data_IF_717483680464
#
_entry.id   IF_717483680464
#
_cell.length_a   1.000
_cell.length_b   1.000
_cell.length_c   1.000
_cell.angle_alpha   90.00
_cell.angle_beta   90.00
_cell.angle_gamma   90.00
#
_symmetry.space_group_name_H-M   'P 1'
#
loop_
_entity.id
_entity.type
_entity.pdbx_description
1 polymer ?
#
# COMPACT_ATOMS: atom_id res chain seq x y z
N UNK A 1 18.45 -37.39 17.34
CA UNK A 1 19.47 -36.04 17.22
C UNK A 1 18.17 -35.08 17.76
N UNK A 2 18.30 -34.31 18.23
CA UNK A 2 16.98 -33.15 18.64
C UNK A 2 17.07 -31.73 17.85
N UNK A 3 15.83 -31.97 16.95
CA UNK A 3 15.92 -30.57 15.67
C UNK A 3 15.59 -28.86 16.90
N UNK A 4 16.20 -28.41 17.01
CA UNK A 4 16.25 -26.81 17.84
C UNK A 4 16.08 -26.18 16.55
N UNK A 5 14.95 -25.87 16.10
CA UNK A 5 14.69 -24.65 15.08
C UNK A 5 13.38 -24.65 15.28
N UNK A 6 12.55 -24.08 16.24
CA UNK A 6 11.09 -23.20 15.96
C UNK A 6 10.84 -22.04 14.71
N UNK A 7 12.02 -22.01 14.33
CA UNK A 7 12.00 -20.82 12.41
C UNK A 7 11.81 -21.86 11.67
N UNK A 8 10.44 -22.37 10.89
CA UNK A 8 10.44 -23.11 9.86
C UNK A 8 9.54 -24.25 10.15
N UNK A 9 8.95 -24.45 11.61
CA UNK A 9 8.19 -25.74 11.63
C UNK A 9 6.79 -25.75 11.06
N UNK A 10 6.16 -24.73 10.88
CA UNK A 10 5.02 -24.60 10.15
C UNK A 10 5.29 -24.84 8.33
N UNK A 11 6.24 -24.22 8.27
CA UNK A 11 6.74 -24.07 6.57
C UNK A 11 6.97 -25.74 6.53
N UNK A 12 7.73 -26.33 7.14
CA UNK A 12 8.59 -28.12 6.97
C UNK A 12 7.31 -28.91 6.90
N UNK A 13 6.29 -28.90 8.11
CA UNK A 13 4.96 -29.27 8.25
C UNK A 13 3.87 -29.09 6.86
N UNK A 14 3.94 -28.04 6.05
CA UNK A 14 3.24 -27.76 4.35
C UNK A 14 3.88 -28.57 3.70
N UNK A 15 5.15 -28.60 3.64
CA UNK A 15 5.86 -29.04 2.37
C UNK A 15 6.07 -30.48 2.41
N UNK A 16 6.04 -30.83 3.54
CA UNK A 16 6.13 -32.79 3.88
C UNK A 16 5.01 -33.73 3.78
N UNK A 17 3.69 -32.39 3.79
CA UNK A 17 2.12 -33.32 3.27
C UNK A 17 2.08 -32.77 2.14
N UNK A 18 2.41 -31.51 1.27
CA UNK A 18 2.43 -31.57 -0.34
C UNK A 18 3.22 -32.34 -0.93
N UNK A 19 4.81 -32.90 -0.43
CA UNK A 19 5.33 -34.03 -1.33
C UNK A 19 4.65 -35.16 -1.18
N UNK A 20 3.86 -35.35 -0.40
CA UNK A 20 3.13 -36.56 -0.04
C UNK A 20 3.32 -37.52 0.50
N UNK A 21 4.21 -37.22 1.72
CA UNK A 21 4.91 -38.17 2.57
C UNK A 21 4.21 -38.97 3.41
N UNK A 22 4.30 -40.03 3.80
CA UNK A 22 3.36 -41.12 4.63
C UNK A 22 3.55 -41.16 6.00
N UNK A 23 5.04 -40.53 6.79
CA UNK A 23 4.92 -40.08 7.89
C UNK A 23 4.20 -38.30 8.27
N UNK A 24 3.73 -37.47 7.32
CA UNK A 24 2.60 -36.55 7.06
C UNK A 24 1.63 -36.86 7.56
N UNK A 25 1.07 -38.02 6.69
CA UNK A 25 -0.49 -38.32 7.26
C UNK A 25 -0.77 -39.00 8.53
N UNK A 26 -0.04 -39.07 9.16
CA UNK A 26 -0.89 -39.54 10.44
C UNK A 26 -1.98 -38.77 11.24
N UNK A 27 -2.85 -39.08 11.68
CA UNK A 27 -3.56 -38.39 12.53
C UNK A 27 -3.68 -36.99 13.17
N UNK A 28 -2.01 -37.28 14.20
CA UNK A 28 -1.55 -36.24 15.06
C UNK A 28 -1.05 -35.44 14.03
N UNK A 29 -0.54 -35.37 12.79
CA UNK A 29 -0.14 -35.07 12.00
C UNK A 29 -0.84 -33.89 10.98
N UNK A 30 -1.92 -34.98 10.54
CA UNK A 30 -2.84 -33.71 9.94
C UNK A 30 -3.61 -33.09 10.99
N UNK A 31 -3.87 -33.25 12.10
CA UNK A 31 -4.39 -32.44 13.26
C UNK A 31 -3.59 -31.47 13.35
N UNK A 32 -1.92 -31.47 13.92
CA UNK A 32 -1.19 -30.43 14.15
C UNK A 32 -0.89 -29.30 12.84
N UNK A 33 -0.80 -29.88 11.93
CA UNK A 33 -1.04 -29.19 10.37
C UNK A 33 -2.39 -28.47 10.12
N UNK A 34 -3.39 -29.15 10.72
CA UNK A 34 -5.04 -27.79 10.42
C UNK A 34 -5.01 -27.13 11.32
N UNK A 35 -4.56 -26.99 12.80
CA UNK A 35 -4.42 -26.41 13.88
C UNK A 35 -3.56 -25.40 13.72
N UNK A 36 -2.77 -24.93 12.69
CA UNK A 36 -1.66 -24.33 12.42
C UNK A 36 -2.74 -23.02 11.86
N UNK A 37 -3.36 -23.15 10.94
CA UNK A 37 -4.11 -22.64 10.36
C UNK A 37 -5.02 -21.69 11.25
N UNK A 38 -4.95 -22.32 12.10
CA UNK A 38 -6.33 -21.08 13.43
C UNK A 38 -5.60 -20.83 14.43
N UNK A 39 -4.46 -21.61 14.51
CA UNK A 39 -3.67 -21.00 16.04
C UNK A 39 -2.67 -19.97 15.43
N UNK A 40 -2.75 -18.78 16.11
CA UNK A 40 -1.44 -17.93 15.45
C UNK A 40 0.28 -18.13 16.51
N UNK A 41 0.90 -17.75 16.00
CA UNK A 41 2.54 -17.99 16.19
C UNK A 41 3.08 -19.10 17.60
N UNK A 42 1.92 -20.26 17.94
CA UNK A 42 2.14 -21.02 19.24
C UNK A 42 2.65 -22.73 18.94
N UNK A 43 3.13 -23.12 19.46
CA UNK A 43 3.25 -24.45 19.10
C UNK A 43 2.02 -25.49 19.25
N UNK A 44 1.31 -26.19 18.62
CA UNK A 44 0.10 -26.83 18.37
C UNK A 44 0.58 -28.15 18.45
N UNK A 45 1.75 -28.66 18.25
CA UNK A 45 1.88 -30.42 18.48
C UNK A 45 1.19 -30.79 19.35
N UNK A 46 1.55 -30.48 20.69
CA UNK A 46 0.91 -30.68 22.11
C UNK A 46 -0.75 -30.39 21.81
N UNK A 47 -1.20 -29.77 21.54
CA UNK A 47 -2.45 -29.49 21.17
C UNK A 47 -2.99 -30.31 20.34
N UNK A 48 -2.92 -30.94 19.26
CA UNK A 48 -2.76 -31.78 18.46
C UNK A 48 -3.12 -33.37 19.46
N UNK A 49 -1.47 -33.44 19.89
CA UNK A 49 -1.86 -34.81 20.59
C UNK A 49 -3.11 -34.92 21.85
N UNK A 50 -2.61 -33.93 22.38
CA UNK A 50 -4.00 -33.94 23.85
C UNK A 50 -5.34 -33.80 22.97
N UNK A 51 -5.40 -33.83 21.83
CA UNK A 51 -7.48 -33.88 21.31
C UNK A 51 -7.25 -34.89 20.67
N UNK A 52 -6.15 -36.04 19.99
CA UNK A 52 -6.21 -37.30 19.39
C UNK A 52 -5.82 -38.34 20.81
N UNK A 53 -5.48 -37.39 21.74
CA UNK A 53 -5.59 -38.51 23.57
C UNK A 53 -7.24 -38.54 23.78
N UNK A 54 -7.95 -37.25 23.99
CA UNK A 54 -9.28 -37.23 24.51
C UNK A 54 -10.66 -37.54 23.86
N UNK A 55 -10.36 -37.78 22.17
CA UNK A 55 -11.21 -38.09 21.31
C UNK A 55 -10.88 -39.35 20.68
N UNK A 56 -9.75 -40.04 20.63
CA UNK A 56 -9.58 -41.06 20.21
C UNK A 56 -9.05 -41.28 18.96
N UNK A 57 -8.76 -40.23 17.88
CA UNK A 57 -8.65 -40.06 16.49
C UNK A 57 -9.26 -39.06 15.91
N UNK A 58 -8.96 -39.20 14.54
CA UNK A 58 -8.65 -37.66 14.21
C UNK A 58 -10.51 -37.37 13.77
N UNK A 59 -11.01 -38.29 13.50
CA UNK A 59 -12.42 -38.94 12.82
C UNK A 59 -13.38 -37.90 13.93
N UNK A 60 -13.17 -38.70 15.26
CA UNK A 60 -13.67 -38.75 16.31
C UNK A 60 -13.59 -37.01 16.66
N UNK A 61 -11.79 -36.10 16.81
CA UNK A 61 -11.84 -34.85 16.63
C UNK A 61 -12.70 -34.15 16.01
N UNK A 62 -13.13 -34.21 14.94
CA UNK A 62 -13.86 -33.67 13.51
C UNK A 62 -15.32 -33.39 13.99
N UNK A 63 -15.46 -35.04 14.59
CA UNK A 63 -17.01 -35.37 14.64
C UNK A 63 -17.36 -34.84 16.08
N UNK A 64 -16.73 -34.49 17.27
CA UNK A 64 -16.61 -33.92 18.74
C UNK A 64 -17.60 -32.93 18.96
N UNK A 65 -18.50 -32.80 19.44
CA UNK A 65 -19.22 -31.77 20.10
C UNK A 65 -18.54 -30.11 20.03
N UNK A 66 -18.60 -28.73 19.55
CA UNK A 66 -18.45 -27.59 19.85
C UNK A 66 -18.21 -27.60 21.51
N UNK A 67 -19.01 -27.74 22.14
CA UNK A 67 -18.76 -27.58 23.53
C UNK A 67 -17.93 -29.10 24.41
N UNK A 68 -17.57 -30.06 23.45
CA UNK A 68 -16.77 -30.54 24.10
C UNK A 68 -15.22 -30.14 23.89
N UNK A 69 -14.92 -29.56 22.40
CA UNK A 69 -14.00 -29.38 22.08
C UNK A 69 -13.90 -27.92 22.63
N UNK A 70 -14.64 -27.34 23.27
CA UNK A 70 -14.07 -25.92 23.96
C UNK A 70 -13.81 -26.40 25.41
N UNK A 71 -13.32 -27.48 25.75
CA UNK A 71 -13.40 -28.00 27.33
C UNK A 71 -11.98 -28.00 27.05
N UNK A 72 -11.04 -28.43 25.66
CA UNK A 72 -9.42 -29.12 26.04
C UNK A 72 -8.84 -27.47 25.97
N UNK A 73 -7.80 -27.18 26.55
CA UNK A 73 -7.54 -26.17 26.93
C UNK A 73 -5.93 -25.65 25.98
N UNK A 74 -6.57 -24.70 25.41
CA UNK A 74 -6.09 -24.57 23.92
C UNK A 74 -6.61 -24.26 22.46
N UNK A 75 -8.07 -25.08 22.70
CA UNK A 75 -8.78 -24.85 21.56
C UNK A 75 -9.44 -23.52 21.65
N UNK A 76 -9.50 -22.58 20.41
CA UNK A 76 -10.32 -21.45 20.44
C UNK A 76 -11.44 -21.45 19.85
N UNK A 77 -12.33 -20.94 19.52
CA UNK A 77 -13.57 -20.45 18.37
C UNK A 77 -13.04 -20.73 16.72
N UNK A 78 -11.41 -19.94 16.31
CA UNK A 78 -11.31 -20.64 15.13
C UNK A 78 -10.88 -22.06 14.89
N UNK A 79 -10.31 -22.66 15.74
CA UNK A 79 -9.48 -23.86 16.02
C UNK A 79 -11.25 -24.59 15.83
N UNK A 80 -12.19 -24.25 16.33
CA UNK A 80 -13.60 -25.01 16.47
C UNK A 80 -14.15 -25.25 15.10
N UNK A 81 -14.41 -23.59 14.75
CA UNK A 81 -14.83 -23.07 13.00
C UNK A 81 -13.79 -24.02 12.29
N UNK A 82 -12.67 -24.02 12.17
CA UNK A 82 -11.98 -24.95 11.02
C UNK A 82 -12.31 -26.41 10.95
N UNK A 83 -12.16 -27.51 12.32
CA UNK A 83 -12.84 -28.63 12.63
C UNK A 83 -14.09 -29.15 11.69
N UNK A 84 -14.74 -28.23 12.25
CA UNK A 84 -16.31 -28.15 11.60
C UNK A 84 -16.56 -27.90 10.46
N UNK A 85 -15.86 -27.41 9.88
CA UNK A 85 -15.66 -27.05 8.58
C UNK A 85 -15.52 -28.32 7.41
N UNK A 86 -13.85 -28.91 7.99
CA UNK A 86 -13.69 -30.00 7.32
C UNK A 86 -14.31 -31.22 7.66
N UNK A 87 -15.16 -31.06 8.96
CA UNK A 87 -16.08 -32.32 8.97
C UNK A 87 -17.40 -32.38 8.23
N UNK A 88 -18.03 -31.23 7.55
CA UNK A 88 -18.85 -30.47 7.29
C UNK A 88 -18.26 -30.91 5.37
N UNK A 89 -16.98 -31.02 5.08
CA UNK A 89 -16.78 -31.43 3.62
C UNK A 89 -16.34 -32.96 3.44
N UNK A 90 -16.24 -33.57 4.48
CA UNK A 90 -15.54 -34.91 4.81
C UNK A 90 -17.42 -35.70 4.76
N UNK A 91 -18.19 -35.06 5.54
CA UNK A 91 -19.60 -35.62 5.14
C UNK A 91 -20.62 -35.56 3.94
N UNK A 92 -20.14 -34.74 3.23
CA UNK A 92 -20.59 -34.85 1.77
C UNK A 92 -21.55 -34.20 1.64
N UNK A 93 -21.98 -33.33 2.19
CA UNK A 93 -23.42 -32.41 2.86
C UNK A 93 -23.35 -31.85 2.18
N UNK A 94 -22.82 -31.17 1.27
CA UNK A 94 -22.94 -30.14 -0.06
C UNK A 94 -23.67 -30.29 -0.98
N UNK A 95 -24.89 -29.99 -0.74
CA UNK A 95 -26.34 -30.09 -1.82
C UNK A 95 -25.90 -29.65 -3.13
N UNK A 96 -25.53 -30.40 -4.20
CA UNK A 96 -25.33 -30.12 -5.70
C UNK A 96 -26.49 -29.12 -6.11
N UNK A 97 -26.44 -28.07 -6.14
CA UNK A 97 -27.71 -27.37 -6.75
C UNK A 97 -26.94 -26.59 -8.01
N UNK A 98 -26.03 -27.44 -8.86
CA UNK A 98 -25.78 -26.62 -9.93
C UNK A 98 -26.55 -26.96 -11.18
N UNK A 99 -28.07 -26.89 -10.96
CA UNK A 99 -28.79 -26.33 -11.91
C UNK A 99 -28.59 -24.71 -12.14
N UNK A 100 -27.67 -24.57 -12.92
CA UNK A 100 -27.53 -23.28 -13.77
C UNK A 100 -27.84 -24.16 -15.21
N UNK A 101 -28.28 -24.15 -15.91
CA UNK A 101 -28.68 -24.64 -17.43
C UNK A 101 -27.99 -23.10 -18.03
N UNK A 102 -27.39 -23.67 -18.57
CA UNK A 102 -26.68 -23.25 -19.92
C UNK A 102 -27.29 -22.10 -20.51
N UNK A 103 -27.15 -21.08 -20.75
CA UNK A 103 -28.37 -20.66 -21.54
C UNK A 103 -27.79 -20.69 -23.07
N UNK A 104 -28.57 -21.63 -23.91
CA UNK A 104 -28.84 -21.94 -25.44
C UNK A 104 -28.80 -20.96 -26.54
N UNK A 105 -27.47 -20.30 -26.69
CA UNK A 105 -27.75 -19.04 -27.64
C UNK A 105 -26.88 -17.63 -27.06
N UNK A 106 -25.27 -18.02 -26.79
CA UNK A 106 -24.67 -16.59 -26.78
C UNK A 106 -23.00 -17.83 -27.47
N UNK A 107 -22.66 -17.20 -28.39
CA UNK A 107 -21.61 -17.45 -29.29
C UNK A 107 -20.59 -17.71 -28.58
N UNK A 108 -19.54 -18.60 -29.04
CA UNK A 108 -18.49 -19.25 -28.46
C UNK A 108 -17.29 -18.50 -28.30
N UNK A 109 -17.12 -17.67 -27.59
CA UNK A 109 -15.41 -17.10 -27.72
C UNK A 109 -15.46 -16.95 -25.72
N UNK A 110 -14.83 -18.23 -25.29
CA UNK A 110 -14.68 -18.63 -24.01
C UNK A 110 -13.27 -18.78 -24.16
N UNK A 111 -12.03 -18.04 -23.70
CA UNK A 111 -10.66 -18.44 -23.13
C UNK A 111 -9.76 -19.16 -23.63
N UNK A 112 -9.09 -18.97 -24.86
CA UNK A 112 -8.05 -19.62 -25.30
C UNK A 112 -6.94 -18.28 -24.08
N UNK A 113 -6.87 -18.45 -22.58
CA UNK A 113 -5.88 -17.87 -21.38
C UNK A 113 -5.05 -18.30 -21.81
N UNK A 114 -4.49 -19.69 -21.98
CA UNK A 114 -2.88 -20.40 -21.31
C UNK A 114 -2.56 -21.06 -23.06
N UNK A 115 -2.03 -20.10 -23.84
CA UNK A 115 -0.66 -21.30 -24.97
C UNK A 115 -0.13 -20.15 -24.77
N UNK A 116 1.95 -21.08 -24.60
CA UNK A 116 2.96 -20.29 -24.51
C UNK A 116 3.15 -20.31 -25.76
N UNK A 117 3.81 -19.06 -26.28
CA UNK A 117 4.40 -18.97 -27.62
C UNK A 117 5.60 -20.09 -27.82
N UNK A 118 5.49 -20.78 -29.27
CA UNK A 118 6.42 -21.05 -29.79
C UNK A 118 7.25 -20.56 -30.81
N UNK A 119 8.33 -20.71 -30.94
CA UNK A 119 9.39 -20.05 -31.53
C UNK A 119 8.44 -20.53 -33.16
N UNK A 120 8.75 -19.68 -34.46
CA UNK A 120 8.69 -20.02 -36.07
C UNK A 120 8.75 -18.42 -36.46
N UNK A 121 9.30 -18.61 -37.91
CA UNK A 121 10.05 -17.51 -38.38
C UNK A 121 9.26 -16.76 -38.61
N UNK A 122 9.95 -15.10 -38.74
CA UNK A 122 9.40 -14.06 -39.81
C UNK A 122 9.55 -13.93 -41.30
N UNK A 123 8.75 -13.47 -42.29
CA UNK A 123 9.31 -13.27 -43.41
C UNK A 123 8.57 -12.02 -44.03
N UNK A 124 9.75 -11.07 -44.54
CA UNK A 124 9.35 -9.62 -45.61
C UNK A 124 8.10 -9.75 -46.21
N UNK A 125 7.49 -8.82 -46.51
CA UNK A 125 6.92 -8.35 -47.55
C UNK A 125 7.35 -7.04 -48.67
N UNK A 126 7.22 -7.48 -49.63
CA UNK A 126 7.78 -6.65 -50.68
C UNK A 126 6.92 -6.05 -51.69
N UNK A 127 7.71 -5.03 -52.33
CA UNK A 127 6.42 -3.96 -53.03
C UNK A 127 5.85 -4.33 -54.63
N UNK A 128 4.43 -4.61 -54.73
CA UNK A 128 3.62 -3.75 -55.84
C UNK A 128 2.09 -3.59 -55.72
N UNK A 129 1.39 -2.62 -55.97
CA UNK A 129 1.32 -2.01 -57.18
C UNK A 129 0.29 -0.54 -57.12
N UNK A 130 0.77 0.44 -58.52
CA UNK A 130 0.16 1.60 -58.85
C UNK A 130 -1.20 2.25 -58.36
N UNK A 131 -1.44 3.05 -58.28
CA UNK A 131 -1.66 4.51 -58.28
C UNK A 131 -3.16 4.57 -59.22
N UNK A 132 -3.57 6.20 -58.53
CA UNK A 132 -4.74 6.67 -59.25
C UNK A 132 -4.79 8.25 -58.76
N UNK A 133 -3.82 9.04 -59.38
CA UNK A 133 -3.97 10.52 -59.75
C UNK A 133 -4.50 11.48 -58.78
N UNK A 134 -4.23 13.02 -58.67
CA UNK A 134 -3.67 13.85 -59.86
C UNK A 134 -3.13 15.13 -58.85
N UNK A 135 -2.17 15.51 -59.65
CA UNK A 135 -1.98 17.12 -59.79
C UNK A 135 -2.02 18.47 -58.89
N UNK A 136 -1.28 19.57 -58.57
CA UNK A 136 0.04 20.20 -58.90
C UNK A 136 0.23 21.25 -57.81
N UNK A 137 1.67 21.93 -58.12
CA UNK A 137 3.27 21.38 -59.16
C UNK A 137 4.10 22.22 -58.18
N UNK A 138 5.17 22.16 -58.68
CA UNK A 138 6.73 22.93 -59.24
C UNK A 138 7.03 23.63 -57.94
N UNK A 139 8.34 24.13 -57.71
CA UNK A 139 9.25 23.73 -57.90
C UNK A 139 10.63 24.79 -57.15
N UNK A 140 11.61 23.84 -56.54
CA UNK A 140 12.72 24.22 -56.32
C UNK A 140 14.00 23.25 -57.70
N UNK A 141 15.23 24.12 -57.91
CA UNK A 141 16.49 23.28 -58.49
C UNK A 141 18.00 23.58 -57.19
N UNK A 142 18.34 22.70 -57.02
CA UNK A 142 19.72 21.29 -57.15
C UNK A 142 19.77 22.47 -58.31
N UNK A 143 21.43 21.80 -58.68
CA UNK A 143 22.67 20.90 -57.82
C UNK A 143 24.10 21.67 -58.45
N UNK A 144 25.01 20.79 -57.42
CA UNK A 144 26.56 20.58 -58.36
C UNK A 144 27.53 20.82 -57.62
N UNK A 145 28.24 19.77 -56.69
CA UNK A 145 29.04 19.16 -57.18
C UNK A 145 30.38 20.30 -57.25
N UNK A 146 32.13 19.60 -56.68
CA UNK A 146 32.47 18.53 -56.57
C UNK A 146 33.81 18.50 -55.40
N UNK A 147 34.73 17.36 -55.61
CA UNK A 147 35.86 17.13 -55.11
C UNK A 147 37.07 17.77 -55.08
N UNK A 148 37.97 17.49 -53.80
CA UNK A 148 39.01 17.31 -53.80
C UNK A 148 40.66 18.03 -53.71
N UNK A 149 41.73 17.84 -52.46
CA UNK A 149 42.93 18.33 -52.79
C UNK A 149 43.45 19.36 -52.53
N UNK A 150 44.53 19.28 -51.02
CA UNK A 150 45.98 19.57 -51.01
C UNK A 150 46.46 21.15 -50.56
N UNK A 151 47.43 20.67 -49.77
CA UNK A 151 48.26 21.96 -49.67
C UNK A 151 48.04 23.46 -49.01
N UNK A 152 48.74 23.70 -47.68
CA UNK A 152 49.35 24.42 -46.99
C UNK A 152 49.77 25.02 -46.53
N UNK A 153 50.44 25.01 -45.04
CA UNK A 153 51.01 26.25 -44.50
C UNK A 153 50.27 26.15 -43.27
N UNK A 154 50.82 26.01 -41.55
CA UNK A 154 50.66 26.39 -40.45
C UNK A 154 51.65 27.91 -40.51
N UNK A 155 51.31 28.90 -39.35
CA UNK A 155 52.36 28.22 -37.71
C UNK A 155 51.31 28.24 -36.55
N UNK A 156 52.21 27.57 -35.89
CA UNK A 156 51.94 27.41 -34.50
C UNK A 156 50.36 28.44 -33.44
N UNK A 157 49.53 27.88 -33.11
CA UNK A 157 49.68 26.75 -31.68
C UNK A 157 49.60 28.20 -30.39
N UNK A 158 48.89 28.15 -29.48
CA UNK A 158 47.64 27.34 -28.96
C UNK A 158 46.73 28.05 -27.49
N UNK A 159 45.38 27.73 -27.49
CA UNK A 159 45.27 26.53 -26.98
C UNK A 159 43.78 26.22 -27.67
N UNK A 160 42.98 25.23 -26.23
CA UNK A 160 41.82 24.95 -27.10
C UNK A 160 40.55 25.24 -25.44
N UNK A 161 39.42 25.78 -25.52
CA UNK A 161 38.05 25.23 -25.06
C UNK A 161 36.67 26.49 -25.01
N UNK A 162 36.34 26.08 -26.09
CA UNK A 162 34.98 25.28 -26.32
C UNK A 162 33.77 26.03 -25.39
N UNK A 163 33.47 26.29 -26.16
CA UNK A 163 31.81 26.64 -25.58
C UNK A 163 31.00 26.51 -26.52
N UNK A 164 29.86 25.68 -26.05
CA UNK A 164 29.01 24.61 -26.90
C UNK A 164 27.20 25.68 -26.94
N UNK A 165 26.53 25.94 -27.47
CA UNK A 165 25.65 27.13 -27.76
C UNK A 165 24.16 26.48 -27.59
N UNK A 166 23.37 27.96 -27.27
CA UNK A 166 21.86 27.65 -26.43
C UNK A 166 21.01 26.79 -26.83
N UNK A 167 20.32 26.23 -25.96
CA UNK A 167 18.52 25.81 -26.83
C UNK A 167 17.79 26.56 -25.78
N UNK A 168 16.36 27.06 -26.53
CA UNK A 168 15.86 28.16 -26.22
C UNK A 168 15.46 27.95 -24.52
N UNK A 169 14.83 29.07 -24.14
CA UNK A 169 13.93 29.24 -22.67
C UNK A 169 12.55 28.74 -23.02
N UNK A 170 11.09 28.57 -22.45
CA UNK A 170 10.25 29.39 -23.20
C UNK A 170 9.82 30.19 -21.46
N UNK A 171 8.79 30.97 -22.14
CA UNK A 171 8.18 32.05 -21.54
C UNK A 171 7.83 32.39 -20.32
N UNK A 172 7.63 33.55 -19.80
CA UNK A 172 7.25 33.93 -18.34
C UNK A 172 5.69 34.27 -18.70
N UNK A 173 4.72 33.65 -18.07
CA UNK A 173 3.49 33.77 -17.87
C UNK A 173 3.33 34.48 -16.21
N UNK A 174 2.77 35.54 -15.99
CA UNK A 174 2.64 36.47 -15.07
C UNK A 174 1.79 36.43 -13.70
N UNK A 175 2.00 36.37 -12.81
CA UNK A 175 1.16 36.56 -11.18
C UNK A 175 -0.24 37.09 -11.23
N UNK A 176 -1.12 36.61 -10.78
CA UNK A 176 -1.76 36.98 -9.35
C UNK A 176 -2.93 36.24 -9.69
N UNK A 177 -3.23 35.35 -8.56
CA UNK A 177 -4.36 35.17 -7.17
C UNK A 177 -3.98 35.58 -6.25
N UNK A 178 -3.93 36.58 -5.20
CA UNK A 178 -3.32 36.75 -3.60
C UNK A 178 -4.12 36.28 -2.71
N UNK A 179 -4.01 35.29 -2.33
CA UNK A 179 -4.76 34.72 -0.69
C UNK A 179 -3.14 34.26 0.08
N UNK A 180 -2.97 34.62 1.29
CA UNK A 180 -2.17 34.59 1.76
C UNK A 180 -1.94 33.38 2.86
N UNK A 181 -1.56 32.39 1.83
CA UNK A 181 -1.35 31.07 2.90
C UNK A 181 -0.06 30.90 3.39
N UNK A 182 0.33 31.01 4.71
CA UNK A 182 1.27 30.50 5.52
C UNK A 182 1.68 29.54 5.03
N UNK A 183 2.76 29.72 4.27
CA UNK A 183 3.43 28.42 3.43
C UNK A 183 3.72 27.23 4.47
N UNK A 184 3.41 25.99 3.87
CA UNK A 184 2.80 25.03 4.91
C UNK A 184 4.56 24.20 5.01
N UNK A 185 5.51 24.44 6.33
CA UNK A 185 6.88 24.18 6.55
C UNK A 185 6.50 22.35 5.97
N UNK A 186 6.85 22.07 5.04
CA UNK A 186 6.88 20.62 4.60
C UNK A 186 8.41 19.98 5.70
N UNK A 187 8.18 18.45 5.94
CA UNK A 187 9.34 17.87 6.84
C UNK A 187 9.96 17.16 5.92
N UNK A 188 11.24 17.76 5.53
CA UNK A 188 11.90 17.08 5.14
C UNK A 188 12.29 15.22 5.77
N UNK A 189 12.64 15.86 6.72
CA UNK A 189 13.54 14.74 7.50
C UNK A 189 12.00 14.10 8.38
N UNK A 190 11.55 12.76 7.69
CA UNK A 190 10.44 12.19 8.65
C UNK A 190 11.13 11.08 9.09
N UNK A 191 12.21 10.53 9.30
CA UNK A 191 13.12 9.14 9.49
C UNK A 191 14.09 10.01 10.20
N UNK A 192 14.80 10.89 10.07
CA UNK A 192 16.02 11.45 10.20
C UNK A 192 17.72 10.40 10.42
N UNK A 193 16.73 9.44 9.37
CA UNK A 193 17.94 8.58 9.16
C UNK A 193 18.06 7.15 10.31
N UNK A 194 16.85 7.23 10.29
CA UNK A 194 16.62 5.84 11.07
C UNK A 194 15.31 5.07 10.29
N UNK A 195 15.61 3.77 10.34
CA UNK A 195 14.46 2.69 9.95
C UNK A 195 13.35 2.97 10.53
N UNK A 196 12.21 1.95 9.95
CA UNK A 196 11.05 1.70 10.90
C UNK A 196 10.83 0.44 11.40
N UNK A 197 11.75 0.41 12.49
CA UNK A 197 11.69 -0.46 13.73
C UNK A 197 10.32 -1.19 14.00
N UNK A 198 9.05 -1.45 13.77
CA UNK A 198 7.50 -1.26 14.60
C UNK A 198 7.61 -2.01 15.76
N UNK A 199 8.87 -3.10 16.28
CA UNK A 199 9.01 -3.54 17.50
C UNK A 199 9.22 -2.26 18.18
N UNK A 200 10.45 -1.20 17.93
CA UNK A 200 10.70 -0.09 18.67
C UNK A 200 9.52 0.75 18.73
N UNK A 201 8.76 1.39 17.78
CA UNK A 201 7.48 2.13 17.46
C UNK A 201 6.64 1.68 18.70
N UNK A 202 6.58 0.33 18.68
CA UNK A 202 5.38 -0.38 19.46
C UNK A 202 5.54 0.05 21.46
N UNK A 203 6.73 0.27 21.67
CA UNK A 203 7.45 0.38 22.91
C UNK A 203 7.22 1.88 23.40
N UNK A 204 7.70 2.81 22.02
CA UNK A 204 6.90 4.21 22.60
C UNK A 204 5.51 4.15 22.80
N UNK A 205 4.99 3.56 21.70
CA UNK A 205 3.11 4.11 21.49
C UNK A 205 2.90 3.45 22.97
N UNK A 206 3.36 2.08 23.59
CA UNK A 206 2.84 1.56 24.85
C UNK A 206 2.57 2.68 25.94
N UNK A 207 4.13 2.84 26.19
CA UNK A 207 4.34 4.40 27.02
C UNK A 207 3.70 5.60 26.87
N UNK A 208 2.98 5.89 25.50
CA UNK A 208 2.12 6.82 25.50
C UNK A 208 0.77 6.22 25.87
N UNK A 209 0.44 5.34 25.53
CA UNK A 209 -1.12 4.53 25.72
C UNK A 209 -1.26 4.63 27.35
N UNK A 210 -0.07 4.11 28.39
CA UNK A 210 -0.17 4.17 29.31
C UNK A 210 -0.64 5.46 30.28
N UNK A 211 0.19 6.55 29.13
CA UNK A 211 0.25 7.75 29.97
C UNK A 211 -1.05 8.68 28.84
N UNK A 212 -2.30 8.46 28.83
CA UNK A 212 -2.86 8.56 27.80
C UNK A 212 -3.77 10.14 28.23
N UNK A 213 -3.82 10.22 29.87
CA UNK A 213 -4.83 10.95 30.12
C UNK A 213 -3.65 12.26 30.50
N UNK A 214 -2.08 12.24 30.44
CA UNK A 214 -1.36 13.07 30.47
C UNK A 214 -1.35 14.43 29.06
N UNK A 215 -1.60 15.75 29.40
CA UNK A 215 -1.54 16.53 28.40
C UNK A 215 -0.68 17.01 27.47
N UNK A 216 0.39 16.20 27.89
CA UNK A 216 2.04 16.36 27.33
C UNK A 216 2.86 15.17 28.25
N UNK A 217 3.59 14.90 27.10
CA UNK A 217 5.03 13.81 27.73
C UNK A 217 6.43 14.57 27.44
N UNK A 218 7.15 14.36 28.35
CA UNK A 218 8.19 14.43 27.91
C UNK A 218 9.48 13.84 27.14
N UNK A 219 9.80 13.75 26.10
CA UNK A 219 10.97 12.97 25.55
C UNK A 219 11.71 12.46 26.40
N UNK A 220 12.37 12.66 27.55
CA UNK A 220 13.18 12.20 28.34
C UNK A 220 12.48 11.17 29.01
N UNK A 221 11.04 10.97 29.24
CA UNK A 221 10.60 10.21 30.25
C UNK A 221 10.47 9.21 29.23
N UNK A 222 9.91 9.18 27.78
CA UNK A 222 10.13 8.54 26.64
C UNK A 222 11.51 7.62 26.93
N UNK A 223 12.53 8.12 26.57
CA UNK A 223 14.06 7.64 26.66
C UNK A 223 14.29 6.79 27.73
N UNK A 224 13.98 7.32 29.19
CA UNK A 224 14.00 6.29 30.25
C UNK A 224 12.89 5.13 30.38
N UNK A 225 12.18 5.04 29.95
CA UNK A 225 11.05 3.98 29.77
C UNK A 225 11.19 3.04 28.72
N UNK A 226 11.62 3.58 27.52
CA UNK A 226 12.11 2.97 26.42
C UNK A 226 13.46 2.15 26.41
N UNK A 227 14.33 2.81 27.30
CA UNK A 227 15.62 2.51 27.15
C UNK A 227 16.64 2.79 25.69
N UNK A 228 15.97 3.22 24.71
CA UNK A 228 16.13 4.04 23.31
C UNK A 228 17.17 4.87 23.47
N UNK A 229 17.90 5.39 22.42
CA UNK A 229 18.74 6.57 22.27
C UNK A 229 17.59 7.79 22.23
N UNK A 230 18.15 9.01 22.14
CA UNK A 230 17.40 10.13 22.19
C UNK A 230 17.00 10.71 20.77
N UNK A 231 17.73 10.10 19.66
CA UNK A 231 17.99 10.34 18.38
C UNK A 231 16.62 9.34 17.80
N UNK A 232 16.60 8.27 18.46
CA UNK A 232 15.41 6.89 17.89
C UNK A 232 14.27 7.11 18.39
N UNK A 233 14.43 7.89 19.31
CA UNK A 233 12.78 8.16 20.64
C UNK A 233 12.57 9.11 19.64
N UNK A 234 13.52 10.46 19.29
CA UNK A 234 13.16 11.67 18.32
C UNK A 234 12.30 11.72 16.96
N UNK A 235 13.18 10.31 16.53
CA UNK A 235 12.48 9.83 14.77
C UNK A 235 11.54 8.58 15.01
N UNK A 236 11.20 7.59 16.17
CA UNK A 236 9.97 6.73 16.63
C UNK A 236 9.13 8.22 16.29
N UNK A 237 8.88 9.19 17.42
CA UNK A 237 7.65 10.00 17.61
C UNK A 237 7.72 11.10 15.91
N UNK A 238 8.63 10.67 15.66
CA UNK A 238 8.41 11.88 14.00
C UNK A 238 7.80 10.98 13.01
N UNK A 239 8.20 9.48 12.87
CA UNK A 239 7.37 8.73 12.05
C UNK A 239 5.92 8.43 12.74
N UNK A 240 5.49 7.86 13.72
CA UNK A 240 4.26 8.02 14.40
C UNK A 240 3.66 9.19 14.30
N UNK A 241 4.05 10.30 14.10
CA UNK A 241 3.73 11.67 14.12
C UNK A 241 3.12 12.10 12.10
N UNK A 242 4.21 10.93 11.66
CA UNK A 242 3.85 11.25 10.39
C UNK A 242 2.73 10.16 9.46
N UNK A 243 2.51 9.11 10.43
CA UNK A 243 1.55 8.05 10.16
C UNK A 243 0.26 8.41 11.06
N UNK A 244 -0.05 9.98 11.33
CA UNK A 244 -1.03 10.09 12.07
C UNK A 244 -1.58 9.54 13.66
N UNK A 245 -0.26 8.81 14.32
CA UNK A 245 -0.49 7.98 15.08
C UNK A 245 -0.33 9.49 16.70
N UNK A 246 0.51 10.21 16.30
CA UNK A 246 1.23 10.30 18.04
C UNK A 246 1.05 12.38 17.43
N UNK A 247 0.37 12.89 18.45
CA UNK A 247 0.02 14.29 18.00
C UNK A 247 1.92 15.25 18.29
N UNK A 248 2.36 15.86 17.22
CA UNK A 248 4.24 16.43 17.54
C UNK A 248 4.43 17.67 18.45
N UNK A 249 4.64 17.47 19.41
CA UNK A 249 5.22 18.73 20.53
C UNK A 249 4.79 18.01 21.61
N UNK A 250 3.24 17.25 21.69
CA UNK A 250 2.55 17.40 23.18
C UNK A 250 3.16 15.50 23.01
N UNK A 251 3.37 15.33 22.10
CA UNK A 251 4.07 13.63 22.62
C UNK A 251 2.59 12.76 23.08
N UNK A 252 2.11 13.08 22.57
CA UNK A 252 0.59 12.16 23.58
C UNK A 252 -0.11 11.39 21.72
N UNK A 253 -0.63 10.65 22.35
CA UNK A 253 -1.60 9.42 20.92
C UNK A 253 -2.69 10.52 20.48
N UNK A 254 -3.05 10.80 18.98
CA UNK A 254 -4.47 11.28 18.33
C UNK A 254 -5.21 9.84 19.02
N UNK A 255 -6.45 10.54 18.09
CA UNK A 255 -7.54 9.45 18.72
C UNK A 255 -7.69 7.51 17.66
N UNK A 256 -6.72 8.25 16.95
CA UNK A 256 -6.43 7.24 15.61
C UNK A 256 -5.45 6.22 16.65
N UNK A 257 -4.53 6.50 16.94
CA UNK A 257 -3.51 6.36 17.27
C UNK A 257 -3.36 5.72 18.85
N UNK A 258 -4.54 6.10 19.50
CA UNK A 258 -5.42 5.38 20.52
C UNK A 258 -5.84 3.86 20.19
N UNK A 259 -6.76 4.03 19.47
CA UNK A 259 -7.42 2.67 18.83
C UNK A 259 -6.19 1.97 18.49
N UNK A 260 -5.44 2.71 17.61
CA UNK A 260 -4.19 1.57 16.76
C UNK A 260 -3.28 1.03 18.04
N UNK A 261 -3.09 1.69 19.62
CA UNK A 261 -2.48 1.03 20.16
C UNK A 261 -3.02 0.13 21.01
N UNK A 262 -4.66 0.40 21.28
CA UNK A 262 -5.09 -0.81 22.43
C UNK A 262 -5.31 -1.72 20.70
N UNK A 263 -5.05 -1.97 19.81
CA UNK A 263 -6.22 -3.03 19.03
C UNK A 263 -4.89 -3.99 18.44
N UNK A 264 -4.08 -2.97 18.00
CA UNK A 264 -2.53 -3.72 17.35
C UNK A 264 -1.85 -2.90 17.24
N UNK A 265 -0.99 -2.59 18.40
CA UNK A 265 0.33 -2.15 19.04
C UNK A 265 1.22 -1.81 18.12
N UNK A 266 1.69 -3.27 17.44
CA UNK A 266 2.44 -3.96 16.37
C UNK A 266 2.39 -3.13 15.17
N UNK A 267 1.39 -2.69 14.97
CA UNK A 267 1.11 -2.39 13.51
C UNK A 267 0.79 -3.66 12.47
N UNK A 268 0.63 -4.88 12.95
CA UNK A 268 0.72 -5.73 12.27
C UNK A 268 -0.53 -6.63 11.29
N UNK A 269 -1.48 -5.40 11.53
CA UNK A 269 -2.83 -5.82 10.83
C UNK A 269 -3.09 -5.19 9.62
N UNK A 270 -3.27 -5.26 8.47
CA UNK A 270 -3.32 -5.06 7.06
C UNK A 270 -3.99 -3.49 6.93
N UNK A 271 -5.40 -3.74 7.64
CA UNK A 271 -6.22 -2.19 8.46
C UNK A 271 -5.19 -1.17 8.71
N UNK A 272 -4.38 -1.45 9.63
CA UNK A 272 -3.60 -0.93 10.20
C UNK A 272 -2.47 0.19 9.93
N UNK A 273 -2.02 -0.96 8.93
CA UNK A 273 -1.05 -0.62 7.87
C UNK A 273 -1.50 0.00 6.92
N UNK A 274 -2.68 0.08 6.50
CA UNK A 274 -3.58 0.79 4.98
C UNK A 274 -3.83 2.11 5.55
N UNK A 275 -4.35 2.16 6.52
CA UNK A 275 -4.42 3.41 8.07
C UNK A 275 -2.71 4.36 7.67
N UNK A 276 -2.10 3.62 8.32
CA UNK A 276 -0.56 4.24 7.95
C UNK A 276 -0.01 4.66 6.98
N UNK A 277 -0.08 3.99 6.00
CA UNK A 277 0.45 4.28 4.43
C UNK A 277 -0.60 5.52 4.04
N UNK A 278 -1.63 5.37 4.48
CA UNK A 278 -2.91 6.62 3.65
C UNK A 278 -1.96 7.88 4.24
N UNK A 279 -1.92 7.81 5.71
CA UNK A 279 -1.57 8.72 6.53
C UNK A 279 -0.21 9.69 6.23
N UNK A 280 0.98 8.23 6.38
CA UNK A 280 2.00 8.60 5.66
C UNK A 280 2.25 9.25 4.89
N UNK A 281 1.99 8.57 3.32
CA UNK A 281 2.03 9.13 1.86
C UNK A 281 1.54 10.33 1.36
N UNK A 282 -0.07 10.10 2.01
CA UNK A 282 -0.94 11.22 1.65
C UNK A 282 -0.94 12.61 2.21
N UNK A 283 -0.22 12.66 3.09
CA UNK A 283 0.19 13.74 4.18
C UNK A 283 1.23 14.69 3.09
N UNK A 284 0.84 15.64 2.73
CA UNK A 284 1.98 16.58 1.85
C UNK A 284 2.73 17.20 2.70
N UNK A 285 2.95 17.13 3.79
CA UNK A 285 3.80 17.58 5.00
C UNK A 285 4.81 16.62 5.32
N UNK A 286 4.82 15.39 4.67
CA UNK A 286 5.67 14.06 4.55
C UNK A 286 6.46 14.33 3.38
N UNK A 287 8.00 15.30 3.53
CA UNK A 287 7.85 15.96 1.88
C UNK A 287 8.52 14.46 0.95
N UNK A 288 9.53 13.72 1.17
CA UNK A 288 10.11 12.31 0.30
C UNK A 288 9.05 11.60 0.23
N UNK A 289 8.61 11.26 1.48
CA UNK A 289 7.26 9.97 1.60
C UNK A 289 6.05 10.28 0.63
N UNK A 290 5.60 11.66 0.47
CA UNK A 290 4.26 12.21 0.07
C UNK A 290 4.83 12.42 -1.67
N UNK A 291 6.16 12.80 -2.11
CA UNK A 291 6.68 12.45 -3.91
C UNK A 291 6.87 11.17 -4.31
N UNK A 292 7.16 10.55 -3.54
CA UNK A 292 7.25 9.27 -3.93
C UNK A 292 5.74 8.30 -4.53
N UNK A 293 4.73 8.39 -3.80
CA UNK A 293 3.69 7.83 -3.67
C UNK A 293 2.95 8.78 -4.68
N UNK A 294 2.73 9.68 -4.85
CA UNK A 294 1.95 10.87 -5.31
C UNK A 294 2.87 11.71 -6.54
N UNK A 295 3.92 11.80 -6.96
CA UNK A 295 4.70 11.98 -8.26
C UNK A 295 5.35 10.95 -8.85
N UNK A 296 6.17 10.75 -7.53
CA UNK A 296 7.64 9.69 -9.14
C UNK A 296 6.89 8.46 -9.15
N UNK A 297 6.43 7.66 -9.21
CA UNK A 297 5.45 6.53 -8.87
C UNK A 297 4.61 6.53 -9.93
N UNK A 298 4.31 7.52 -10.74
CA UNK A 298 3.42 7.99 -11.63
C UNK A 298 4.18 8.65 -12.69
N UNK A 299 5.11 9.30 -12.52
CA UNK A 299 6.00 10.16 -13.57
C UNK A 299 6.40 9.40 -13.95
N UNK A 300 7.11 8.04 -13.31
CA UNK A 300 8.29 7.05 -13.55
C UNK A 300 7.54 6.37 -12.80
N UNK A 301 6.94 5.01 -13.56
CA UNK A 301 6.54 3.67 -13.51
C UNK A 301 7.77 2.54 -12.65
N UNK A 302 8.51 2.68 -13.06
CA UNK A 302 9.92 1.34 -12.98
C UNK A 302 11.06 2.45 -12.88
N UNK A 303 11.90 2.77 -11.56
CA UNK A 303 13.26 2.94 -11.59
C UNK A 303 13.90 2.72 -10.19
N UNK A 304 15.26 2.32 -10.57
CA UNK A 304 16.21 1.92 -9.39
C UNK A 304 16.29 3.06 -7.90
N UNK A 305 16.57 2.27 -6.93
CA UNK A 305 16.45 3.61 -6.04
C UNK A 305 17.87 4.58 -5.97
N UNK A 306 19.01 4.49 -6.92
CA UNK A 306 19.99 5.59 -7.17
C UNK A 306 19.08 6.41 -8.55
N UNK A 307 18.13 6.08 -8.87
CA UNK A 307 17.18 6.73 -10.13
C UNK A 307 16.33 7.92 -9.00
N UNK A 308 16.05 7.19 -7.76
CA UNK A 308 15.12 8.13 -7.25
C UNK A 308 15.69 8.84 -6.64
N UNK A 309 17.09 8.76 -6.35
CA UNK A 309 18.02 9.99 -5.82
C UNK A 309 18.10 10.99 -6.41
N UNK A 310 18.48 10.94 -7.70
CA UNK A 310 18.71 11.63 -8.86
C UNK A 310 17.80 12.21 -8.96
N UNK A 311 16.54 11.66 -9.28
CA UNK A 311 15.09 12.76 -9.17
C UNK A 311 14.84 13.59 -7.84
N UNK A 312 15.34 13.23 -6.71
CA UNK A 312 14.96 13.88 -5.87
C UNK A 312 15.90 14.77 -5.78
N UNK A 313 17.33 14.65 -6.10
CA UNK A 313 18.22 15.63 -6.10
C UNK A 313 17.89 17.12 -7.59
N UNK A 314 17.43 16.80 -8.24
CA UNK A 314 16.52 17.85 -9.37
C UNK A 314 15.86 18.17 -8.65
N UNK A 315 14.38 17.55 -8.58
CA UNK A 315 13.40 18.41 -8.12
C UNK A 315 13.27 19.19 -6.95
N UNK A 316 14.41 18.97 -6.17
CA UNK A 316 14.58 19.70 -4.56
C UNK A 316 15.46 20.85 -5.02
N UNK A 317 15.68 21.11 -5.64
CA UNK A 317 17.59 21.90 -6.33
C UNK A 317 16.96 23.28 -6.59
N UNK A 318 17.47 24.36 -6.20
CA UNK A 318 16.77 25.66 -5.75
C UNK A 318 15.73 25.96 -4.18
N UNK A 319 14.97 24.32 -3.84
CA UNK A 319 14.79 24.96 -3.09
C UNK A 319 14.72 24.38 -1.43
N UNK A 320 16.26 23.64 -1.82
CA UNK A 320 17.04 23.30 -0.41
C UNK A 320 18.47 23.73 -0.75
N UNK A 321 19.17 23.52 0.04
CA UNK A 321 20.85 23.22 -0.26
C UNK A 321 21.15 22.04 -1.02
N UNK A 322 22.20 22.13 -1.65
CA UNK A 322 22.72 20.96 -2.44
C UNK A 322 23.41 20.13 -1.11
N UNK A 323 24.09 20.17 0.07
CA UNK A 323 24.36 20.11 1.06
C UNK A 323 23.43 18.99 2.01
N UNK A 324 21.99 19.91 2.27
CA UNK A 324 20.64 19.13 2.74
C UNK A 324 20.14 17.92 1.72
N UNK A 325 20.31 18.35 0.46
CA UNK A 325 19.52 17.17 -0.47
C UNK A 325 20.98 16.06 -0.13
N UNK A 326 22.33 16.53 -0.35
CA UNK A 326 23.24 14.91 -0.05
C UNK A 326 22.88 14.40 0.47
N UNK A 327 22.70 15.06 1.97
CA UNK A 327 22.84 14.41 3.28
C UNK A 327 21.70 13.65 3.61
N UNK A 328 20.86 13.93 3.01
CA UNK A 328 19.51 13.65 4.06
C UNK A 328 18.41 12.62 3.04
N UNK A 329 18.30 13.12 1.69
CA UNK A 329 17.77 12.02 0.60
C UNK A 329 17.74 10.90 0.76
N UNK A 330 18.87 10.40 0.41
CA UNK A 330 19.33 8.82 0.63
C UNK A 330 19.06 8.05 1.61
N UNK A 331 18.91 8.98 2.95
CA UNK A 331 18.02 8.60 4.38
C UNK A 331 16.59 8.06 4.12
N UNK A 332 16.06 9.01 3.74
CA UNK A 332 14.49 9.02 3.76
C UNK A 332 14.32 8.17 2.39
N UNK A 333 15.03 8.57 1.55
CA UNK A 333 14.52 7.20 0.27
C UNK A 333 15.01 5.93 0.93
N UNK A 334 16.29 5.45 1.49
CA UNK A 334 16.28 4.79 2.01
C UNK A 334 14.83 4.04 3.27
N UNK A 335 14.68 4.74 3.72
CA UNK A 335 13.71 4.63 5.18
C UNK A 335 12.45 4.16 4.26
N UNK A 336 11.92 4.31 3.06
CA UNK A 336 10.58 4.18 2.33
C UNK A 336 10.49 2.85 1.93
N UNK A 337 11.94 2.51 1.06
CA UNK A 337 12.29 1.53 0.37
C UNK A 337 12.36 0.11 1.55
N UNK A 338 12.79 0.27 2.82
CA UNK A 338 13.14 -0.56 3.99
C UNK A 338 11.73 -0.45 4.36
N UNK A 339 10.79 0.10 5.11
CA UNK A 339 9.49 0.30 5.82
C UNK A 339 8.71 -0.67 5.02
N UNK A 340 8.84 -0.66 3.06
CA UNK A 340 7.29 -1.20 2.11
C UNK A 340 8.06 -2.88 2.04
N UNK A 341 9.34 -2.86 1.67
CA UNK A 341 9.95 -4.00 0.88
C UNK A 341 10.12 -5.05 2.24
N UNK A 342 11.26 -4.34 3.68
CA UNK A 342 11.71 -5.04 4.72
C UNK A 342 10.62 -5.46 5.96
N UNK A 343 10.05 -4.27 6.25
CA UNK A 343 9.39 -4.01 7.04
C UNK A 343 7.94 -4.25 7.09
N UNK A 344 6.97 -4.32 8.07
CA UNK A 344 5.48 -4.09 8.16
C UNK A 344 4.22 -3.82 6.93
N UNK A 345 5.15 -2.46 6.34
CA UNK A 345 4.16 -1.89 4.86
C UNK A 345 4.52 -3.35 4.00
N UNK A 346 5.25 -4.40 3.87
CA UNK A 346 5.47 -5.09 2.86
C UNK A 346 4.38 -6.37 2.75
N UNK A 347 3.75 -6.30 3.00
CA UNK A 347 2.08 -6.80 3.60
C UNK A 347 1.09 -6.06 2.93
N UNK A 348 1.09 -4.79 2.82
CA UNK A 348 0.51 -4.29 1.74
C UNK A 348 0.97 -4.70 0.17
N UNK A 349 2.44 -4.94 0.00
CA UNK A 349 2.68 -5.25 -1.11
C UNK A 349 2.23 -3.95 -2.44
N UNK A 350 2.14 -2.78 -2.03
CA UNK A 350 2.61 -1.46 -3.04
C UNK A 350 3.72 -1.27 -3.54
N UNK A 351 4.50 -1.44 -3.15
CA UNK A 351 6.13 -1.02 -3.84
C UNK A 351 6.38 -2.28 -3.54
N UNK A 352 7.34 -2.97 -4.72
CA UNK A 352 7.99 -4.02 -5.16
C UNK A 352 9.29 -3.82 -5.93
N UNK A 353 10.23 -4.25 -5.66
CA UNK A 353 11.91 -4.91 -6.60
C UNK A 353 11.36 -5.68 -7.47
N UNK A 354 11.71 -5.73 -8.76
CA UNK A 354 11.90 -6.28 -9.82
C UNK A 354 13.35 -7.46 -9.66
N UNK A 355 13.73 -8.30 -10.54
CA UNK A 355 14.85 -8.72 -10.49
C UNK A 355 16.10 -7.59 -10.78
N UNK A 356 15.63 -7.07 -11.80
CA UNK A 356 16.77 -6.38 -12.30
C UNK A 356 16.91 -4.81 -11.74
N UNK A 357 16.11 -5.14 -10.09
CA UNK A 357 16.53 -4.10 -8.87
C UNK A 357 15.80 -2.43 -9.19
N UNK A 358 14.64 -2.90 -9.99
CA UNK A 358 13.84 -1.59 -10.51
C UNK A 358 12.51 -1.85 -9.20
N UNK A 359 12.46 -0.09 -8.88
CA UNK A 359 11.63 -0.25 -7.83
C UNK A 359 10.31 0.24 -8.71
N UNK A 360 9.12 -0.78 -8.76
CA UNK A 360 7.79 -0.27 -8.75
C UNK A 360 6.59 -0.43 -7.95
N UNK A 361 5.58 0.39 -8.28
CA UNK A 361 3.96 0.28 -7.44
C UNK A 361 3.72 -0.73 -7.86
N UNK A 362 2.48 -0.91 -7.25
CA UNK A 362 1.44 -2.42 -7.63
C UNK A 362 0.22 -1.54 -6.99
N UNK A 363 -0.68 -1.74 -7.71
CA UNK A 363 -2.33 -1.63 -7.72
C UNK A 363 -2.31 -1.98 -6.15
N UNK A 364 -3.36 -1.24 -5.62
CA UNK A 364 -3.78 -2.01 -4.20
C UNK A 364 -5.35 -2.01 -4.25
N UNK A 365 -5.85 -3.05 -4.58
CA UNK A 365 -7.40 -2.83 -4.47
C UNK A 365 -7.79 -3.40 -2.93
N UNK A 366 -7.04 -4.14 -2.11
CA UNK A 366 -7.60 -5.31 -1.42
C UNK A 366 -7.99 -5.10 0.12
N UNK A 367 -9.10 -3.68 0.31
CA UNK A 367 -8.91 -2.46 0.78
C UNK A 367 -10.20 -3.47 2.50
N UNK A 368 -9.99 -2.86 3.68
CA UNK A 368 -11.09 -3.16 3.96
C UNK A 368 -12.17 -1.74 4.10
N UNK A 369 -13.71 -2.16 3.82
CA UNK A 369 -14.16 -1.13 3.55
C UNK A 369 -14.80 -0.09 4.52
N UNK A 370 -14.53 -0.26 6.20
CA UNK A 370 -14.34 0.39 7.02
C UNK A 370 -13.06 1.55 6.93
N UNK A 371 -12.17 0.89 7.00
CA UNK A 371 -10.91 2.19 6.79
C UNK A 371 -11.19 2.59 5.33
N UNK A 372 -11.40 1.96 4.66
CA UNK A 372 -11.19 3.00 2.92
C UNK A 372 -12.60 3.92 3.07
N UNK A 373 -13.73 4.00 3.86
CA UNK A 373 -14.33 4.58 4.20
C UNK A 373 -14.11 5.68 4.98
N UNK A 374 -12.98 5.37 6.22
CA UNK A 374 -12.27 6.22 6.69
C UNK A 374 -11.37 7.59 6.33
N UNK A 375 -10.28 6.59 5.64
CA UNK A 375 -9.46 8.00 4.65
C UNK A 375 -10.41 8.58 3.41
N UNK A 376 -11.72 8.29 2.45
CA UNK A 376 -12.14 9.34 2.39
C UNK A 376 -13.19 10.37 2.87
N UNK A 377 -13.59 9.87 4.13
CA UNK A 377 -13.74 10.72 5.36
C UNK A 377 -12.76 11.74 5.79
N UNK A 378 -11.70 11.42 6.22
CA UNK A 378 -10.66 12.09 6.37
C UNK A 378 -10.08 13.04 5.21
N UNK A 379 -10.04 12.63 3.74
CA UNK A 379 -9.35 13.42 3.20
C UNK A 379 -10.68 14.48 2.52
N UNK A 380 -11.79 14.71 3.00
CA UNK A 380 -12.55 15.16 2.41
C UNK A 380 -12.63 16.35 3.43
N UNK A 381 -12.72 15.76 4.71
CA UNK A 381 -13.12 16.70 6.35
C UNK A 381 -11.93 17.90 6.09
N UNK A 382 -10.33 17.36 5.85
CA UNK A 382 -9.07 17.78 6.46
C UNK A 382 -9.52 18.88 4.92
N UNK A 383 -9.97 18.83 3.85
CA UNK A 383 -10.44 20.30 3.10
C UNK A 383 -11.32 20.93 3.34
N UNK A 384 -12.50 20.49 4.20
CA UNK A 384 -13.63 21.44 4.41
C UNK A 384 -14.83 21.32 3.69
N UNK A 385 -14.68 19.85 2.76
CA UNK A 385 -15.94 19.58 1.60
C UNK A 385 -16.74 18.69 2.14
N UNK A 386 -18.11 18.51 1.65
CA UNK A 386 -18.84 17.09 2.00
C UNK A 386 -18.95 16.98 0.83
N UNK A 387 -18.69 17.24 -0.50
CA UNK A 387 -18.71 16.75 -1.53
C UNK A 387 -17.63 16.65 -2.60
N UNK A 388 -17.27 16.30 -3.27
CA UNK A 388 -15.82 15.61 -4.20
C UNK A 388 -16.59 15.14 -5.61
N UNK A 389 -15.96 15.90 -6.63
CA UNK A 389 -16.17 15.44 -8.22
C UNK A 389 -14.94 14.09 -7.59
N UNK A 390 -15.99 12.65 -8.37
CA UNK A 390 -15.15 11.48 -8.21
C UNK A 390 -13.41 11.74 -9.20
N UNK A 391 -13.87 12.41 -10.92
CA UNK A 391 -12.65 12.10 -11.43
C UNK A 391 -11.45 12.94 -10.81
N UNK A 392 -11.88 14.14 -9.81
CA UNK A 392 -10.86 14.97 -9.65
C UNK A 392 -9.91 14.39 -8.68
N UNK A 393 -10.47 13.67 -7.35
CA UNK A 393 -10.31 12.86 -6.54
C UNK A 393 -9.65 11.56 -6.50
N UNK A 394 -9.97 11.13 -7.50
CA UNK A 394 -8.78 9.87 -8.32
C UNK A 394 -7.59 10.01 -8.55
N UNK A 395 -7.33 11.44 -9.28
CA UNK A 395 -6.25 11.72 -9.29
C UNK A 395 -5.49 12.90 -8.29
N UNK A 396 -6.11 13.58 -7.22
CA UNK A 396 -5.61 14.08 -6.31
C UNK A 396 -4.59 13.95 -5.83
N UNK A 397 -3.19 14.61 -5.49
CA UNK A 397 -2.36 14.21 -4.79
C UNK A 397 -2.55 14.08 -3.01
N UNK A 398 -3.00 12.86 -2.28
CA UNK A 398 -2.55 12.75 -0.75
C UNK A 398 -4.21 12.09 -1.27
N UNK A 399 -4.66 11.85 -2.05
CA UNK A 399 -6.27 11.16 -1.83
C UNK A 399 -6.15 9.32 -1.83
N UNK A 400 -6.74 8.87 -1.08
CA UNK A 400 -6.45 7.48 -1.27
C UNK A 400 -6.76 6.69 -2.73
N UNK A 401 -7.08 7.15 -3.31
CA UNK A 401 -6.68 6.68 -5.08
C UNK A 401 -5.15 6.99 -5.96
N UNK A 402 -4.89 8.10 -5.73
CA UNK A 402 -3.44 8.38 -5.62
C UNK A 402 -2.65 8.00 -5.00
N UNK A 403 -2.74 8.07 -3.97
CA UNK A 403 -1.81 7.02 -2.47
C UNK A 403 -1.80 5.43 -2.43
N UNK A 404 -2.85 4.91 -3.39
CA UNK A 404 -2.47 3.73 -3.09
C UNK A 404 -2.68 2.97 -5.09
N UNK A 405 -2.59 4.22 -5.76
CA UNK A 405 -2.14 3.60 -7.49
C UNK A 405 -3.55 3.11 -7.95
N UNK A 406 -4.40 3.22 -7.34
CA UNK A 406 -6.04 2.95 -8.20
C UNK A 406 -5.88 3.88 -9.29
N UNK A 407 -6.39 2.80 -10.56
CA UNK A 407 -7.26 3.64 -11.58
C UNK A 407 -8.55 3.72 -11.36
N UNK A 408 -9.42 4.64 -11.94
CA UNK A 408 -10.67 5.63 -12.09
C UNK A 408 -11.66 3.90 -12.02
N UNK A 409 -11.37 2.99 -12.90
CA UNK A 409 -12.65 1.84 -12.66
C UNK A 409 -12.08 1.06 -11.07
N UNK A 410 -11.00 0.97 -10.81
CA UNK A 410 -10.91 0.17 -9.33
C UNK A 410 -11.19 1.11 -8.58
N UNK A 411 -11.00 2.41 -8.51
CA UNK A 411 -11.61 3.23 -7.77
C UNK A 411 -13.00 3.51 -7.40
N UNK A 412 -13.85 3.73 -8.94
CA UNK A 412 -15.17 3.48 -8.64
C UNK A 412 -15.61 2.54 -8.31
N UNK A 413 -15.49 1.13 -8.14
CA UNK A 413 -15.90 -0.20 -7.58
C UNK A 413 -15.60 -0.21 -5.86
N UNK A 414 -14.45 0.69 -5.29
CA UNK A 414 -13.82 0.85 -3.70
C UNK A 414 -15.72 1.67 -3.39
N UNK A 415 -15.68 2.97 -4.21
CA UNK A 415 -16.32 3.99 -4.16
C UNK A 415 -18.48 3.43 -3.81
N UNK A 416 -18.24 2.59 -5.09
CA UNK A 416 -20.21 1.73 -5.22
C UNK A 416 -20.09 0.79 -4.13
N UNK A 417 -18.98 0.35 -3.77
CA UNK A 417 -19.28 -1.00 -2.50
C UNK A 417 -19.61 0.29 -1.33
N UNK A 418 -18.71 1.17 -1.16
CA UNK A 418 -19.08 2.10 -0.04
C UNK A 418 -20.66 3.09 -0.08
N UNK A 419 -20.65 2.94 -1.43
CA UNK A 419 -22.96 3.52 -1.71
C UNK A 419 -23.34 2.55 -0.94
N UNK A 420 -23.02 1.45 -2.07
CA UNK A 420 -23.85 0.04 -1.22
C UNK A 420 -24.61 0.06 -0.06
N UNK A 421 -23.11 -0.02 0.78
CA UNK A 421 -22.98 0.20 2.24
C UNK A 421 -23.97 1.31 3.00
N UNK A 422 -24.84 2.18 1.79
CA UNK A 422 -25.23 3.73 2.69
C UNK A 422 -24.28 4.33 3.83
N UNK A 423 -22.95 4.40 3.71
CA UNK A 423 -21.93 5.27 4.12
C UNK A 423 -21.82 6.15 3.67
N UNK A 424 -22.11 6.71 1.91
CA UNK A 424 -22.06 7.84 1.32
C UNK A 424 -22.73 7.70 0.10
N UNK A 425 -23.05 8.91 -0.77
CA UNK A 425 -23.77 8.88 -1.35
C UNK A 425 -22.74 8.77 -3.30
N UNK A 426 -22.64 8.03 -3.87
CA UNK A 426 -22.01 8.42 -5.22
C UNK A 426 -23.31 8.47 -6.06
N UNK A 427 -22.88 9.39 -7.36
CA UNK A 427 -24.58 10.35 -7.79
C UNK A 427 -24.22 10.83 -9.26
N UNK A 428 -24.74 10.25 -10.24
CA UNK A 428 -23.84 10.57 -11.68
C UNK A 428 -24.66 11.61 -12.13
N UNK A 429 -24.54 12.70 -12.01
CA UNK A 429 -25.18 13.71 -12.88
C UNK A 429 -25.10 14.72 -13.41
N UNK A 430 -25.64 15.01 -14.71
CA UNK A 430 -25.21 15.66 -15.90
C UNK A 430 -23.94 15.35 -16.55
N UNK A 431 -23.29 14.05 -16.56
CA UNK A 431 -22.08 13.45 -16.43
C UNK A 431 -20.93 13.78 -15.73
N UNK A 432 -21.60 14.05 -14.54
CA UNK A 432 -20.03 14.12 -13.09
C UNK A 432 -20.76 13.18 -12.12
N UNK A 433 -20.32 12.38 -12.04
CA UNK A 433 -19.81 11.60 -10.91
C UNK A 433 -19.43 12.37 -9.86
N UNK A 434 -20.13 12.39 -8.28
CA UNK A 434 -19.81 12.82 -7.30
C UNK A 434 -20.02 12.35 -6.36
N UNK A 435 -18.87 12.23 -5.39
CA UNK A 435 -19.12 11.71 -4.20
C UNK A 435 -19.32 12.58 -2.71
N UNK A 436 -20.61 12.61 -2.13
CA UNK A 436 -21.01 12.62 -1.50
C UNK A 436 -21.07 12.22 0.25
N UNK A 437 -20.74 12.80 1.16
CA UNK A 437 -20.18 12.11 2.15
C UNK A 437 -21.74 12.07 3.42
N UNK A 438 -22.28 12.04 3.68
CA UNK A 438 -23.45 11.60 4.72
C UNK A 438 -23.18 11.82 5.55
N UNK A 439 -23.76 12.99 6.57
CA UNK A 439 -24.05 13.46 7.85
C UNK A 439 -23.76 12.53 9.28
N UNK A 440 -23.03 13.01 10.32
CA UNK A 440 -23.30 12.24 11.47
C UNK A 440 -22.20 10.70 11.03
N UNK A 441 -21.45 10.91 10.53
CA UNK A 441 -20.27 9.47 9.93
C UNK A 441 -19.14 10.61 10.60
N UNK A 442 -17.63 10.08 10.27
CA UNK A 442 -16.49 10.70 11.05
C UNK A 442 -15.12 9.56 10.60
N UNK A 443 -14.45 10.05 10.32
CA UNK A 443 -12.86 9.22 9.63
C UNK A 443 -12.91 7.95 11.20
N UNK A 444 -12.74 8.63 12.16
CA UNK A 444 -12.88 8.05 13.60
C UNK A 444 -13.44 6.97 13.88
N UNK A 445 -14.63 7.19 13.37
CA UNK A 445 -16.18 6.18 14.09
C UNK A 445 -15.76 4.93 12.80
N UNK A 446 -15.58 5.47 11.57
CA UNK A 446 -15.14 3.81 10.90
C UNK A 446 -14.22 3.13 11.74
N UNK A 447 -12.69 4.17 11.74
CA UNK A 447 -11.69 3.08 12.49
C UNK A 447 -12.26 2.19 13.74
N UNK A 448 -13.24 3.61 14.93
CA UNK A 448 -13.78 2.15 16.04
C UNK A 448 -14.47 1.30 15.41
N UNK A 449 -15.27 1.28 15.04
CA UNK A 449 -16.17 0.47 14.33
C UNK A 449 -15.48 -0.82 13.54
N UNK A 450 -14.36 -0.57 12.89
CA UNK A 450 -13.27 -1.83 12.23
C UNK A 450 -12.64 -2.47 13.76
N UNK A 451 -12.33 -1.53 15.03
CA UNK A 451 -11.61 -2.17 15.54
C UNK A 451 -12.62 -2.94 16.74
N UNK A 452 -13.39 -2.62 16.65
CA UNK A 452 -14.72 -3.01 17.60
C UNK A 452 -15.25 -4.39 16.99
N UNK A 453 -15.03 -4.60 15.50
CA UNK A 453 -15.72 -5.45 14.93
C UNK A 453 -17.27 -5.54 14.46
N UNK A 454 -17.84 -4.11 14.50
CA UNK A 454 -19.51 -4.03 14.13
C UNK A 454 -19.33 -2.98 13.25
N UNK A 455 -21.01 -2.74 12.72
CA UNK A 455 -21.00 -1.50 12.07
C UNK A 455 -21.13 0.09 12.47
N UNK A 456 -20.58 0.98 11.75
CA UNK A 456 -20.47 2.45 11.77
C UNK A 456 -21.77 3.21 12.37
N UNK A 457 -21.63 4.00 13.67
CA UNK A 457 -22.84 4.94 14.54
C UNK A 457 -22.20 6.17 13.44
N UNK A 458 -24.17 6.70 12.91
CA UNK A 458 -24.45 7.57 13.32
C UNK A 458 -24.16 8.91 14.12
N UNK A 459 -23.52 9.43 14.48
CA UNK A 459 -24.00 10.59 15.43
C UNK A 459 -24.51 11.51 14.97
N UNK A 460 -26.25 11.46 15.37
CA UNK A 460 -27.55 12.62 15.32
C UNK A 460 -27.55 13.93 15.46
N UNK A 461 -26.15 14.03 16.91
CA UNK A 461 -26.08 15.41 17.54
C UNK A 461 -25.78 16.85 15.78
N UNK A 462 -25.06 15.83 15.07
CA UNK A 462 -24.92 16.57 13.88
C UNK A 462 -25.64 17.33 12.97
N UNK A 463 -26.80 16.34 13.01
CA UNK A 463 -28.15 16.49 12.28
C UNK A 463 -29.03 18.32 12.45
N UNK A 464 -28.64 18.45 14.11
CA UNK A 464 -29.48 20.08 14.52
C UNK A 464 -28.62 20.78 14.48
N UNK A 465 -27.80 21.56 13.80
CA UNK A 465 -27.31 22.35 13.42
C UNK A 465 -27.44 23.43 12.28
N UNK A 466 -28.07 22.35 10.91
CA UNK A 466 -27.88 22.92 9.80
C UNK A 466 -29.37 23.41 9.41
N UNK A 467 -30.79 23.57 10.25
CA UNK A 467 -31.86 23.63 9.74
C UNK A 467 -32.41 25.23 10.72
N UNK A 468 -31.75 26.29 10.54
CA UNK A 468 -32.16 27.64 11.05
C UNK A 468 -32.02 28.43 10.11
#
# INVERSE_FOLDING_TARGET
>A
MAEKGKTGHRQRLRDRFLAGEEASRSDERLLELLLTFAVGRKDVKPLALELIRVFGGLSQVLSASPDDLCKVKGIGQSSIALLKVVNFIQSGTVSVETNLSLPKGADANQLKFFEDPKDEPTPEPSFSDLRGKKSEGQKTPSVLTERSEKEGGAPNASSVAKTTQELQRPSRVSKKSSLDKKSIRRKFQVSNGYLLEFDQLARVLHFLLENRDARKINRKSLRENTGLADRQVASLISIGAAMGLIQPGCQILTPTGLLIAQHDIFIEKRSSLEWCHYAGAGTYRNLVWFEIFNHLLIEEPTMTQEGWNKYFRFRLDGQYSGKTIKDHVPKEVRFVIDAYLERNFSKLEILLLSSDSQLYRRRYTSFNRLVFSAMIYDFCTSRGAQLFQFGEMAVMPGSPAAVFGLDAASFRQQIEGLHDSGWLRYETTHNLDQIRLKPGFSAIEFLTAHFEDREPHQNDELGMMNDE
#
